data_IF_420140553508
#
_entry.id   IF_420140553508
#
_cell.length_a   1.000
_cell.length_b   1.000
_cell.length_c   1.000
_cell.angle_alpha   90.00
_cell.angle_beta   90.00
_cell.angle_gamma   90.00
#
_symmetry.space_group_name_H-M   'P 1'
#
loop_
_entity.id
_entity.type
_entity.pdbx_description
1 polymer ?
#
# COMPACT_ATOMS: atom_id res chain seq x y z
N UNK A 1 -55.32 19.41 -16.73
CA UNK A 1 -55.21 19.20 -16.28
C UNK A 1 -53.81 18.76 -15.47
N UNK A 2 -52.77 19.46 -15.07
CA UNK A 2 -51.66 18.91 -14.52
C UNK A 2 -50.91 20.12 -14.30
N UNK A 3 -50.98 20.67 -13.43
CA UNK A 3 -50.03 21.60 -12.55
C UNK A 3 -50.19 21.37 -10.57
N UNK A 4 -49.04 21.48 -10.44
CA UNK A 4 -48.90 21.55 -8.98
C UNK A 4 -48.44 20.17 -8.34
N UNK A 5 -46.93 20.40 -8.64
CA UNK A 5 -46.21 19.87 -7.11
C UNK A 5 -44.98 20.14 -7.78
N UNK A 6 -44.53 21.50 -7.62
CA UNK A 6 -43.29 21.91 -7.78
C UNK A 6 -43.51 23.46 -6.78
N UNK A 7 -43.38 22.79 -5.36
CA UNK A 7 -43.29 24.04 -4.30
C UNK A 7 -43.46 23.25 -2.98
N UNK A 8 -42.01 23.49 -2.65
CA UNK A 8 -41.67 23.25 -0.76
C UNK A 8 -40.55 22.05 -1.23
N UNK A 9 -39.31 22.71 -1.70
CA UNK A 9 -37.84 22.25 -0.83
C UNK A 9 -37.31 23.97 -0.89
N UNK A 10 -38.37 24.84 0.03
CA UNK A 10 -37.50 25.89 0.68
C UNK A 10 -36.72 26.08 2.27
N UNK A 11 -35.75 25.71 2.11
CA UNK A 11 -35.25 26.38 3.22
C UNK A 11 -35.57 25.98 4.60
N UNK A 12 -34.73 24.41 5.01
CA UNK A 12 -34.41 24.53 6.37
C UNK A 12 -33.17 25.27 6.62
N UNK A 13 -33.41 26.63 7.27
CA UNK A 13 -32.24 27.10 8.13
C UNK A 13 -31.74 26.38 8.82
N UNK A 14 -30.26 26.93 8.27
CA UNK A 14 -29.50 26.50 9.26
C UNK A 14 -29.93 26.51 11.14
N UNK A 15 -30.43 25.01 11.26
CA UNK A 15 -30.21 24.55 12.58
C UNK A 15 -28.73 25.20 13.35
N UNK A 16 -29.40 25.33 14.44
CA UNK A 16 -28.10 25.33 15.45
C UNK A 16 -27.15 24.32 15.68
N UNK A 17 -26.76 24.27 15.13
CA UNK A 17 -25.54 22.72 15.14
C UNK A 17 -24.72 22.87 15.92
N UNK A 18 -24.96 22.44 17.19
CA UNK A 18 -24.43 22.31 18.53
C UNK A 18 -22.97 21.22 18.40
N UNK A 19 -21.80 21.94 17.89
CA UNK A 19 -20.62 21.20 18.36
C UNK A 19 -20.62 19.83 18.69
N UNK A 20 -20.46 18.74 18.77
CA UNK A 20 -19.85 17.59 19.84
C UNK A 20 -19.14 18.06 20.45
N UNK A 21 -19.18 18.18 21.80
CA UNK A 21 -18.18 18.65 23.20
C UNK A 21 -18.74 17.22 24.70
N UNK A 22 -17.51 17.17 25.36
CA UNK A 22 -17.84 17.29 26.57
C UNK A 22 -17.20 18.16 27.70
N UNK A 23 -16.79 18.49 28.10
CA UNK A 23 -16.62 19.85 29.00
C UNK A 23 -16.10 18.98 30.11
N UNK A 24 -16.74 17.92 31.02
CA UNK A 24 -16.45 17.58 32.21
C UNK A 24 -15.65 16.07 31.95
N UNK A 25 -15.51 15.50 30.80
CA UNK A 25 -14.55 14.50 30.04
C UNK A 25 -13.36 15.66 29.61
N UNK A 26 -13.42 16.22 29.50
CA UNK A 26 -11.83 17.40 29.36
C UNK A 26 -11.68 17.75 30.94
N UNK A 27 -12.21 17.81 31.30
CA UNK A 27 -11.93 18.63 32.75
C UNK A 27 -11.39 17.34 33.87
N UNK A 28 -11.81 16.47 33.54
CA UNK A 28 -11.87 15.01 34.24
C UNK A 28 -10.17 14.53 33.72
N UNK A 29 -9.68 14.94 32.29
CA UNK A 29 -8.80 14.42 31.79
C UNK A 29 -7.53 15.27 32.49
N UNK A 30 -7.54 16.65 32.32
CA UNK A 30 -6.40 17.53 33.16
C UNK A 30 -6.75 17.57 34.62
N UNK A 31 -7.76 17.25 35.32
CA UNK A 31 -7.49 17.17 36.88
C UNK A 31 -6.80 15.55 36.93
N UNK A 32 -7.03 14.67 36.17
CA UNK A 32 -6.06 13.06 36.53
C UNK A 32 -5.02 12.81 35.92
N UNK A 33 -4.19 14.33 34.76
CA UNK A 33 -3.06 14.32 34.63
C UNK A 33 -1.80 15.44 35.77
N UNK A 34 -3.11 15.93 36.64
CA UNK A 34 -2.41 16.82 37.35
C UNK A 34 -2.22 16.04 38.72
N UNK A 35 -3.11 14.92 38.94
CA UNK A 35 -2.62 13.75 39.94
C UNK A 35 -2.17 12.88 39.74
N UNK A 36 -1.50 12.58 38.38
CA UNK A 36 -0.91 11.64 38.11
C UNK A 36 0.13 12.13 36.56
N UNK A 37 0.99 12.56 36.78
CA UNK A 37 2.00 13.35 35.15
C UNK A 37 2.44 12.05 34.47
N UNK A 38 2.50 10.91 34.88
CA UNK A 38 3.13 9.85 34.38
C UNK A 38 2.04 9.32 33.32
N UNK A 39 0.75 9.18 33.42
CA UNK A 39 0.11 9.29 32.46
C UNK A 39 -0.41 9.83 31.11
N UNK A 40 0.32 11.37 31.47
CA UNK A 40 1.13 11.99 30.06
C UNK A 40 1.06 11.56 28.89
N UNK A 41 1.97 10.26 28.88
CA UNK A 41 2.65 9.76 28.01
C UNK A 41 1.60 8.81 27.46
N UNK A 42 0.88 8.10 28.06
CA UNK A 42 -0.41 7.29 27.13
C UNK A 42 -1.59 8.08 26.57
N UNK A 43 -1.85 8.78 27.32
CA UNK A 43 -2.68 10.21 26.94
C UNK A 43 -2.39 10.82 25.55
N UNK A 44 -1.21 11.25 25.44
CA UNK A 44 -0.36 12.13 24.00
C UNK A 44 -0.18 11.22 23.25
N UNK A 45 -0.33 10.07 23.14
CA UNK A 45 -0.56 8.68 21.82
C UNK A 45 -2.14 8.66 21.46
N UNK A 46 -3.17 9.24 22.24
CA UNK A 46 -4.72 9.27 22.06
C UNK A 46 -4.99 10.58 21.72
N UNK A 47 -4.90 11.74 22.38
CA UNK A 47 -5.20 13.15 21.92
C UNK A 47 -3.94 14.14 21.86
N UNK A 48 -4.36 15.14 20.73
CA UNK A 48 -3.80 16.06 21.34
C UNK A 48 -4.39 17.59 21.70
N UNK A 49 -3.71 18.64 21.80
CA UNK A 49 -4.04 19.72 22.39
C UNK A 49 -5.23 20.33 21.16
N UNK A 50 -4.99 20.29 20.07
CA UNK A 50 -6.19 20.40 19.20
C UNK A 50 -7.57 19.24 19.11
N UNK A 51 -7.56 18.57 20.02
CA UNK A 51 -8.70 17.96 20.51
C UNK A 51 -9.66 18.42 21.13
N UNK A 52 -9.18 19.13 22.34
CA UNK A 52 -9.85 20.04 22.98
C UNK A 52 -10.76 21.10 22.89
N UNK A 53 -12.19 21.20 23.04
CA UNK A 53 -13.50 22.34 22.61
C UNK A 53 -13.15 23.09 23.21
N UNK A 54 -12.64 23.17 24.45
CA UNK A 54 -12.74 24.14 25.57
C UNK A 54 -11.37 25.19 25.57
N UNK A 55 -10.95 26.10 24.63
CA UNK A 55 -9.85 27.01 24.79
C UNK A 55 -8.65 26.96 25.89
N UNK A 56 -9.97 27.06 26.95
CA UNK A 56 -8.99 26.91 28.78
C UNK A 56 -8.19 25.72 28.77
N UNK A 57 -8.96 24.60 28.09
CA UNK A 57 -8.51 23.66 28.75
C UNK A 57 -7.52 22.90 27.64
N UNK A 58 -7.68 23.43 26.28
CA UNK A 58 -6.75 23.63 25.23
C UNK A 58 -5.22 23.91 25.78
N UNK A 59 -5.16 24.82 26.42
CA UNK A 59 -4.22 25.99 26.93
C UNK A 59 -3.37 25.34 27.60
N UNK A 60 -4.25 24.80 28.98
CA UNK A 60 -3.85 23.88 30.21
C UNK A 60 -3.17 22.39 29.54
N UNK A 61 -3.77 21.91 28.49
CA UNK A 61 -3.35 20.64 28.10
C UNK A 61 -1.64 21.78 27.48
N UNK A 62 -1.77 21.81 26.39
CA UNK A 62 -0.49 22.41 26.01
C UNK A 62 0.76 22.57 26.81
N UNK A 63 0.56 23.23 27.76
CA UNK A 63 1.89 23.41 29.20
C UNK A 63 1.93 22.28 29.60
N UNK A 64 1.06 21.62 29.96
CA UNK A 64 1.18 20.39 30.47
C UNK A 64 2.65 19.23 29.58
N UNK A 65 1.95 19.24 28.56
CA UNK A 65 2.87 18.59 27.47
C UNK A 65 4.14 19.06 27.12
N UNK A 66 4.44 20.44 27.10
CA UNK A 66 5.56 21.24 27.11
C UNK A 66 6.59 20.83 28.32
N UNK A 67 5.78 20.93 29.25
CA UNK A 67 6.43 20.38 30.24
C UNK A 67 7.24 19.39 30.94
N UNK A 68 6.18 18.13 30.42
CA UNK A 68 6.60 16.66 30.11
C UNK A 68 7.63 16.34 29.29
N UNK A 69 6.99 17.41 28.35
CA UNK A 69 8.70 17.29 26.95
C UNK A 69 10.01 18.02 27.95
N UNK A 70 10.10 18.32 28.66
CA UNK A 70 11.31 18.83 29.24
C UNK A 70 11.49 18.07 30.79
N UNK A 71 10.64 17.18 30.76
CA UNK A 71 10.90 15.79 32.16
C UNK A 71 10.79 16.95 33.19
N UNK A 72 9.53 18.00 33.42
CA UNK A 72 9.74 18.75 34.33
C UNK A 72 8.24 17.93 34.80
N UNK A 73 8.24 17.57 36.04
CA UNK A 73 6.39 17.38 36.77
C UNK A 73 5.77 18.46 37.25
N UNK A 74 4.30 18.72 37.02
CA UNK A 74 3.72 19.71 37.05
C UNK A 74 2.46 20.00 38.17
N UNK A 75 2.47 20.24 39.02
CA UNK A 75 1.05 20.88 39.72
C UNK A 75 0.31 22.01 39.26
N UNK A 76 -0.62 22.55 39.98
CA UNK A 76 -1.03 23.53 40.24
C UNK A 76 -0.48 24.76 39.76
N UNK A 77 0.60 24.95 40.85
CA UNK A 77 1.86 26.19 41.18
C UNK A 77 2.06 26.36 40.30
N UNK A 78 2.75 25.32 39.01
CA UNK A 78 3.63 25.26 38.54
C UNK A 78 3.07 25.48 36.71
N UNK A 79 1.92 24.80 36.69
CA UNK A 79 1.32 25.26 35.60
C UNK A 79 0.39 26.79 35.65
N UNK A 80 0.67 27.07 36.42
CA UNK A 80 0.07 28.56 37.06
C UNK A 80 1.14 29.48 36.38
N UNK A 81 2.48 29.46 37.35
CA UNK A 81 3.77 29.73 36.86
C UNK A 81 4.31 30.02 35.16
N UNK A 82 3.49 28.83 34.98
CA UNK A 82 3.81 28.63 33.44
C UNK A 82 2.98 29.39 32.54
N UNK A 83 2.38 29.03 32.91
CA UNK A 83 0.80 30.06 31.74
C UNK A 83 0.78 31.05 32.20
N UNK A 84 1.20 32.12 33.28
CA UNK A 84 1.95 33.63 33.43
C UNK A 84 2.54 33.98 32.88
N UNK A 85 4.33 33.42 32.75
CA UNK A 85 5.25 33.53 32.18
C UNK A 85 4.99 33.83 30.54
N UNK A 86 4.03 32.88 29.96
CA UNK A 86 3.52 32.58 28.45
C UNK A 86 2.11 33.99 28.51
N UNK A 87 1.70 34.47 29.08
CA UNK A 87 0.38 35.49 28.84
C UNK A 87 -0.39 34.86 28.74
N UNK A 88 -1.10 33.97 29.24
CA UNK A 88 -2.03 32.57 28.56
C UNK A 88 -2.84 32.38 30.23
N UNK A 89 -2.58 32.71 31.10
CA UNK A 89 -3.13 32.18 32.78
C UNK A 89 -4.80 33.19 32.52
N UNK A 90 -5.05 34.15 32.14
CA UNK A 90 -6.35 34.96 31.68
C UNK A 90 -6.78 33.99 31.14
N UNK A 91 -6.57 33.85 29.74
CA UNK A 91 -7.14 32.91 28.95
C UNK A 91 -7.28 31.02 28.92
N UNK A 92 -6.81 30.90 30.23
CA UNK A 92 -6.65 29.17 30.50
C UNK A 92 -7.93 29.76 31.82
N UNK A 93 -8.59 30.76 31.86
CA UNK A 93 -9.42 30.73 33.17
C UNK A 93 -9.16 30.85 34.62
N UNK A 94 -7.61 31.94 34.49
CA UNK A 94 -7.15 31.99 35.65
C UNK A 94 -6.51 30.80 36.61
N UNK A 95 -6.42 31.13 37.54
CA UNK A 95 -6.27 30.18 38.73
C UNK A 95 -7.02 29.09 39.50
N UNK A 96 -8.41 30.02 39.37
CA UNK A 96 -9.47 29.13 39.69
C UNK A 96 -9.83 28.27 39.14
N UNK A 97 -9.56 28.48 37.78
CA UNK A 97 -10.02 27.23 36.95
C UNK A 97 -9.32 25.90 36.92
N UNK A 98 -8.15 26.38 36.99
CA UNK A 98 -7.26 25.30 37.68
C UNK A 98 -7.33 24.50 38.93
N UNK A 99 -7.91 25.09 39.59
CA UNK A 99 -8.13 24.25 40.89
C UNK A 99 -9.46 23.72 40.89
N UNK A 100 -10.79 24.44 40.40
CA UNK A 100 -11.85 23.40 39.86
C UNK A 100 -11.64 22.39 38.89
N UNK A 101 -10.63 22.12 38.16
CA UNK A 101 -10.29 21.15 37.16
C UNK A 101 -9.61 19.78 38.03
N UNK A 102 -8.54 20.43 38.92
CA UNK A 102 -8.22 19.57 40.27
C UNK A 102 -9.05 18.75 41.03
N UNK A 103 -10.12 19.66 41.42
CA UNK A 103 -11.36 18.80 42.17
C UNK A 103 -12.07 18.28 41.59
N UNK A 104 -12.46 18.60 40.20
CA UNK A 104 -13.32 17.57 39.45
C UNK A 104 -12.90 16.01 39.57
N UNK A 105 -12.27 15.84 40.22
CA UNK A 105 -11.48 14.00 39.74
C UNK A 105 -11.07 13.70 40.78
N UNK A 106 -11.90 12.62 41.83
CA UNK A 106 -11.35 11.74 42.84
C UNK A 106 -9.63 10.85 42.68
N UNK A 107 -9.51 10.24 41.56
CA UNK A 107 -8.87 9.47 41.25
C UNK A 107 -7.70 9.68 39.76
N UNK A 108 -6.83 9.62 39.09
CA UNK A 108 -5.77 9.63 37.69
C UNK A 108 -6.46 8.44 37.40
N UNK A 109 -7.18 7.30 37.64
CA UNK A 109 -7.36 5.90 36.72
C UNK A 109 -7.71 5.88 35.84
N UNK A 110 -8.34 6.65 35.37
CA UNK A 110 -9.79 6.94 33.98
C UNK A 110 -9.30 7.86 32.82
N UNK A 111 -8.04 8.54 32.97
CA UNK A 111 -7.29 9.31 32.21
C UNK A 111 -7.36 8.54 30.48
N UNK A 112 -7.06 7.86 30.37
CA UNK A 112 -6.95 6.95 29.19
C UNK A 112 -8.48 6.94 28.44
N UNK A 113 -9.61 6.63 29.41
CA UNK A 113 -10.91 6.54 28.71
C UNK A 113 -11.29 8.05 29.04
N UNK A 114 -11.07 9.08 29.48
CA UNK A 114 -11.54 10.78 29.13
C UNK A 114 -10.97 10.75 27.92
N UNK A 115 -9.74 10.52 27.38
CA UNK A 115 -9.18 10.59 26.24
C UNK A 115 -9.79 10.13 25.31
N UNK A 116 -10.46 9.01 25.14
CA UNK A 116 -10.94 8.35 24.33
C UNK A 116 -12.09 9.36 23.82
N UNK A 117 -13.07 9.57 25.08
CA UNK A 117 -14.46 10.51 24.78
C UNK A 117 -14.12 11.94 23.81
N UNK A 118 -13.02 12.52 24.60
CA UNK A 118 -12.30 13.66 23.81
C UNK A 118 -12.29 13.53 22.59
N UNK A 119 -11.40 12.53 22.18
CA UNK A 119 -11.12 12.02 20.50
C UNK A 119 -12.21 11.66 20.02
N UNK A 120 -13.60 10.77 20.32
CA UNK A 120 -14.93 10.86 19.81
C UNK A 120 -15.35 12.27 19.47
N UNK A 121 -15.33 13.09 20.24
CA UNK A 121 -16.23 14.34 19.96
C UNK A 121 -15.19 15.35 18.81
N UNK A 122 -13.99 15.33 19.31
CA UNK A 122 -13.30 15.75 17.75
C UNK A 122 -13.27 15.20 16.54
N UNK A 123 -13.14 13.47 16.07
CA UNK A 123 -13.99 13.25 15.49
C UNK A 123 -15.10 13.42 14.67
N UNK A 124 -16.11 13.88 15.65
CA UNK A 124 -17.38 14.13 15.16
C UNK A 124 -17.42 15.76 14.18
N UNK A 125 -16.74 16.55 15.35
CA UNK A 125 -16.31 18.10 14.77
C UNK A 125 -15.94 18.14 13.32
N UNK A 126 -14.74 17.49 13.15
CA UNK A 126 -13.83 17.34 12.04
C UNK A 126 -15.23 17.09 11.09
N UNK A 127 -15.79 15.90 10.91
CA UNK A 127 -16.55 14.94 10.00
C UNK A 127 -17.76 16.17 9.59
N UNK A 128 -18.20 16.88 10.61
CA UNK A 128 -19.43 18.22 10.62
C UNK A 128 -18.66 19.29 9.76
N UNK A 129 -17.35 19.18 10.06
CA UNK A 129 -16.54 20.77 9.32
C UNK A 129 -16.45 20.33 7.98
N UNK A 130 -15.87 19.16 7.66
CA UNK A 130 -15.89 18.49 6.29
C UNK A 130 -17.03 18.61 5.67
N UNK A 131 -18.07 17.95 6.06
CA UNK A 131 -19.47 17.97 5.49
C UNK A 131 -19.96 19.31 5.13
N UNK A 132 -19.90 20.57 5.94
CA UNK A 132 -19.95 21.81 5.81
C UNK A 132 -18.98 22.12 4.35
N UNK A 133 -17.99 21.64 4.54
CA UNK A 133 -17.20 22.01 3.49
C UNK A 133 -17.36 21.70 1.90
N UNK A 134 -17.59 20.33 1.95
CA UNK A 134 -18.43 19.81 0.75
C UNK A 134 -19.65 20.20 0.84
N UNK A 135 -20.62 20.83 1.54
CA UNK A 135 -21.99 21.36 1.13
C UNK A 135 -21.76 22.93 0.51
N UNK A 136 -20.78 23.37 1.40
CA UNK A 136 -20.65 24.71 0.22
C UNK A 136 -20.36 24.56 -0.79
N UNK A 137 -19.30 23.80 -1.05
CA UNK A 137 -18.22 23.95 -2.17
C UNK A 137 -19.32 23.27 -3.50
N UNK A 138 -19.94 22.52 -3.44
CA UNK A 138 -21.43 21.42 -3.93
C UNK A 138 -22.22 22.74 -4.37
N UNK A 139 -22.63 23.21 -3.86
CA UNK A 139 -23.66 24.23 -3.58
C UNK A 139 -23.01 25.48 -4.57
N UNK A 140 -21.82 26.13 -4.42
CA UNK A 140 -21.45 27.46 -5.34
C UNK A 140 -21.13 26.52 -6.81
N UNK A 141 -20.89 25.40 -7.12
CA UNK A 141 -20.55 24.70 -8.33
C UNK A 141 -18.94 25.29 -9.13
N UNK A 142 -18.22 25.64 -8.06
CA UNK A 142 -16.89 26.13 -8.55
C UNK A 142 -15.58 24.78 -8.67
N UNK A 143 -16.12 23.63 -8.17
CA UNK A 143 -15.27 22.69 -8.03
C UNK A 143 -15.82 21.53 -9.41
N UNK A 144 -15.31 20.95 -10.23
CA UNK A 144 -15.43 19.52 -10.47
C UNK A 144 -15.46 18.60 -9.86
N UNK A 145 -16.44 17.78 -10.21
CA UNK A 145 -17.46 16.76 -9.19
C UNK A 145 -16.44 15.83 -8.46
N UNK A 146 -15.43 15.32 -9.73
CA UNK A 146 -14.95 14.01 -9.52
C UNK A 146 -13.30 14.62 -8.47
N UNK A 147 -12.80 15.86 -8.77
CA UNK A 147 -11.84 16.74 -7.76
C UNK A 147 -12.43 16.49 -6.15
N UNK A 148 -13.95 17.05 -6.37
CA UNK A 148 -14.18 17.23 -4.41
C UNK A 148 -14.67 15.70 -4.20
N UNK A 149 -15.06 15.10 -4.84
CA UNK A 149 -15.03 13.59 -4.46
C UNK A 149 -13.45 12.97 -4.31
N UNK A 150 -12.71 13.17 -4.19
CA UNK A 150 -11.60 12.96 -4.07
C UNK A 150 -10.59 13.68 -3.15
N UNK A 151 -11.06 14.49 -3.06
CA UNK A 151 -10.68 15.65 -1.75
C UNK A 151 -11.72 15.43 -0.50
N UNK A 152 -12.66 14.73 -0.80
CA UNK A 152 -13.36 14.47 0.09
C UNK A 152 -13.36 12.76 0.80
N UNK A 153 -13.39 12.14 0.16
CA UNK A 153 -12.48 10.95 0.18
C UNK A 153 -11.04 10.86 0.93
N UNK A 154 -10.30 11.70 0.56
CA UNK A 154 -8.53 11.69 1.20
C UNK A 154 -9.32 12.23 2.58
N UNK A 155 -9.68 13.55 2.75
CA UNK A 155 -10.10 13.94 4.10
C UNK A 155 -10.81 13.25 5.28
N UNK A 156 -11.44 12.44 4.77
CA UNK A 156 -12.61 11.22 5.71
C UNK A 156 -11.35 10.37 5.59
N UNK A 157 -10.68 9.73 4.79
CA UNK A 157 -9.76 9.06 5.20
C UNK A 157 -8.51 9.28 6.18
N UNK A 158 -7.72 10.46 6.15
CA UNK A 158 -7.25 11.03 6.99
C UNK A 158 -7.52 10.52 8.56
N UNK A 159 -8.94 11.21 9.04
CA UNK A 159 -9.38 11.05 10.04
C UNK A 159 -9.66 9.77 10.21
N UNK A 160 -10.35 9.13 9.39
CA UNK A 160 -9.94 7.39 9.77
C UNK A 160 -8.40 6.44 10.28
N UNK A 161 -7.79 7.27 9.66
CA UNK A 161 -6.52 6.97 9.88
C UNK A 161 -5.58 7.58 11.43
N UNK A 162 -6.01 8.39 11.68
CA UNK A 162 -5.75 8.64 12.97
C UNK A 162 -6.32 7.80 14.42
N UNK A 163 -7.50 7.10 13.94
CA UNK A 163 -7.71 5.63 15.13
C UNK A 163 -6.76 4.80 14.61
N UNK A 164 -5.68 4.44 13.90
CA UNK A 164 -4.95 3.28 13.26
C UNK A 164 -3.25 3.56 13.47
N UNK A 165 -3.48 4.39 14.74
CA UNK A 165 -1.93 4.73 14.71
C UNK A 165 -1.27 3.41 15.40
N UNK A 166 -0.56 3.08 14.48
CA UNK A 166 0.03 1.59 15.08
C UNK A 166 0.37 1.05 16.53
N UNK A 167 0.02 0.32 17.34
CA UNK A 167 0.41 0.22 18.82
C UNK A 167 1.62 -0.19 18.83
N UNK A 168 2.23 0.09 19.49
CA UNK A 168 3.83 -0.59 20.05
C UNK A 168 3.56 -1.46 20.64
N UNK A 169 3.69 -2.82 19.92
CA UNK A 169 3.62 -4.16 20.26
C UNK A 169 5.08 -4.74 21.25
N UNK A 170 4.70 -4.70 22.27
CA UNK A 170 5.78 -5.59 23.06
C UNK A 170 6.08 -6.32 22.55
N UNK A 171 7.80 -7.03 22.63
CA UNK A 171 8.52 -7.76 21.74
C UNK A 171 8.21 -9.15 22.32
N UNK A 172 8.00 -9.14 24.07
CA UNK A 172 7.23 -10.61 24.01
C UNK A 172 6.41 -11.25 23.34
N UNK A 173 5.48 -10.44 23.15
CA UNK A 173 4.30 -10.94 21.94
C UNK A 173 4.47 -11.40 20.74
N UNK A 174 5.53 -10.18 20.03
CA UNK A 174 6.07 -10.93 19.30
C UNK A 174 7.09 -12.11 18.88
N UNK A 175 7.89 -12.20 19.81
CA UNK A 175 8.88 -13.26 19.93
C UNK A 175 7.84 -14.48 20.33
N UNK A 176 6.53 -14.85 20.88
CA UNK A 176 5.83 -15.90 20.80
C UNK A 176 5.00 -16.34 19.75
N UNK A 177 4.48 -15.02 19.13
CA UNK A 177 4.21 -15.33 17.51
C UNK A 177 5.05 -15.72 16.56
N UNK A 178 6.15 -15.04 16.22
CA UNK A 178 7.30 -15.74 15.66
C UNK A 178 7.60 -17.58 15.40
N UNK A 179 7.67 -17.64 17.17
CA UNK A 179 8.24 -18.59 17.64
C UNK A 179 7.02 -19.96 17.51
N UNK A 180 5.69 -19.66 17.19
CA UNK A 180 4.84 -20.63 17.02
C UNK A 180 4.53 -20.92 15.37
N UNK A 181 5.19 -19.78 14.43
CA UNK A 181 4.85 -19.58 13.40
C UNK A 181 6.03 -20.53 13.11
N UNK A 182 7.51 -20.47 13.42
CA UNK A 182 8.86 -21.26 13.01
C UNK A 182 8.24 -22.46 13.47
N UNK A 183 7.42 -22.95 14.19
CA UNK A 183 7.55 -24.36 14.86
C UNK A 183 6.48 -25.20 14.36
N UNK A 184 5.56 -24.49 13.68
CA UNK A 184 4.63 -25.09 12.54
C UNK A 184 4.83 -24.58 11.16
N UNK A 185 6.22 -24.63 10.94
CA UNK A 185 6.57 -24.73 9.27
C UNK A 185 7.89 -25.57 9.03
N UNK A 186 7.66 -26.75 8.18
CA UNK A 186 8.25 -27.51 8.08
C UNK A 186 8.90 -27.10 6.25
N UNK A 187 8.28 -26.11 5.94
CA UNK A 187 8.34 -25.50 4.26
C UNK A 187 9.39 -24.94 4.06
N UNK A 188 9.91 -24.88 3.06
CA UNK A 188 11.06 -23.98 2.49
C UNK A 188 10.12 -22.85 1.76
N UNK A 189 9.16 -22.98 1.26
CA UNK A 189 8.16 -22.01 0.93
C UNK A 189 7.43 -21.59 2.02
N UNK A 190 7.76 -19.99 2.59
CA UNK A 190 6.78 -19.89 3.42
C UNK A 190 5.62 -18.76 2.85
N UNK A 191 6.04 -17.79 1.77
CA UNK A 191 5.23 -16.60 1.05
C UNK A 191 4.31 -17.19 0.59
N UNK A 192 3.47 -17.01 -1.38
CA UNK A 192 3.28 -17.12 -2.32
C UNK A 192 4.09 -18.03 -2.89
N UNK A 193 3.93 -18.63 -3.60
CA UNK A 193 4.91 -19.06 -4.58
C UNK A 193 5.03 -18.47 -5.78
N UNK A 194 5.95 -18.26 -6.68
CA UNK A 194 6.02 -17.48 -7.57
C UNK A 194 5.77 -18.58 -9.45
N UNK A 195 6.00 -19.43 -8.62
CA UNK A 195 6.00 -20.94 -9.61
C UNK A 195 6.85 -21.01 -10.21
N UNK A 196 8.41 -20.11 -10.04
CA UNK A 196 9.35 -20.58 -10.16
C UNK A 196 10.60 -21.47 -9.08
N UNK A 197 10.90 -22.29 -9.05
CA UNK A 197 11.36 -23.51 -7.75
C UNK A 197 12.53 -22.51 -7.43
N UNK A 198 13.28 -21.81 -8.58
CA UNK A 198 15.13 -21.28 -8.27
C UNK A 198 14.58 -19.55 -7.48
N UNK A 199 13.59 -19.07 -7.89
CA UNK A 199 13.32 -17.45 -7.40
C UNK A 199 12.59 -18.38 -5.67
N UNK A 200 12.08 -19.11 -5.91
CA UNK A 200 11.21 -19.04 -4.60
C UNK A 200 12.08 -19.95 -3.68
N UNK A 201 13.55 -20.68 -4.34
CA UNK A 201 14.05 -20.87 -2.77
C UNK A 201 15.13 -20.08 -2.97
N UNK A 202 15.22 -18.77 -3.39
CA UNK A 202 15.85 -17.86 -2.87
C UNK A 202 15.02 -16.33 -2.22
N UNK A 203 13.93 -16.47 -2.39
CA UNK A 203 13.29 -15.21 -2.03
C UNK A 203 12.23 -16.07 -0.90
N UNK A 204 12.16 -17.31 -0.62
CA UNK A 204 10.94 -17.74 0.39
C UNK A 204 9.58 -17.62 0.01
N UNK A 205 9.48 -17.32 -1.75
CA UNK A 205 8.19 -17.15 -1.91
C UNK A 205 7.58 -15.46 -2.07
N UNK A 206 6.61 -14.90 -2.23
CA UNK A 206 5.87 -13.52 -1.93
C UNK A 206 5.33 -13.69 -0.41
N UNK A 207 5.90 -12.79 0.39
CA UNK A 207 5.33 -12.42 1.91
C UNK A 207 4.76 -11.82 1.82
N UNK A 208 3.48 -11.65 2.85
CA UNK A 208 2.85 -10.66 3.31
C UNK A 208 3.64 -9.37 3.66
N UNK A 209 2.99 -7.82 2.86
CA UNK A 209 3.48 -6.65 3.59
C UNK A 209 4.50 -6.35 2.96
N UNK A 210 4.65 -7.23 1.82
CA UNK A 210 6.03 -7.35 0.98
C UNK A 210 5.87 -5.97 -0.21
N UNK A 211 6.83 -5.14 -0.83
CA UNK A 211 6.88 -4.74 -1.91
C UNK A 211 7.86 -5.32 -2.94
N UNK A 212 7.26 -6.06 -3.81
CA UNK A 212 8.05 -7.02 -5.02
C UNK A 212 8.35 -5.58 -6.50
N UNK A 213 9.19 -5.66 -6.83
CA UNK A 213 9.16 -4.59 -8.24
C UNK A 213 10.16 -5.95 -8.86
N UNK A 214 9.69 -5.97 -9.80
CA UNK A 214 9.90 -7.19 -10.99
C UNK A 214 9.80 -5.93 -12.38
N UNK A 215 11.08 -5.53 -12.57
CA UNK A 215 12.19 -4.86 -13.74
C UNK A 215 13.12 -4.84 -14.58
N UNK A 216 12.45 -4.48 -15.74
CA UNK A 216 13.39 -4.62 -17.24
C UNK A 216 12.87 -3.87 -18.07
N UNK A 217 13.92 -4.08 -19.15
CA UNK A 217 13.46 -3.42 -20.24
C UNK A 217 12.70 -3.82 -21.10
N UNK A 218 11.84 -3.12 -22.03
CA UNK A 218 10.25 -3.59 -23.05
C UNK A 218 10.67 -4.62 -23.89
N UNK A 219 9.78 -5.92 -23.49
CA UNK A 219 10.42 -6.85 -24.09
C UNK A 219 11.12 -8.00 -23.03
N UNK A 220 11.56 -7.49 -22.18
CA UNK A 220 11.81 -8.52 -21.05
C UNK A 220 11.29 -9.88 -20.27
N UNK A 221 9.83 -9.70 -20.55
CA UNK A 221 8.88 -10.49 -19.96
C UNK A 221 8.06 -9.93 -18.82
N UNK A 222 8.10 -8.88 -18.57
CA UNK A 222 7.16 -7.89 -17.29
C UNK A 222 6.11 -8.73 -17.00
N UNK A 223 5.18 -8.52 -18.29
CA UNK A 223 3.98 -9.24 -18.20
C UNK A 223 3.87 -10.49 -18.38
N UNK A 224 4.62 -11.28 -18.98
CA UNK A 224 4.29 -12.51 -18.81
C UNK A 224 4.92 -13.16 -17.19
N UNK A 225 5.35 -12.38 -17.16
CA UNK A 225 6.08 -12.58 -15.35
C UNK A 225 4.88 -12.59 -14.50
N UNK A 226 4.03 -11.67 -14.66
CA UNK A 226 2.64 -11.25 -14.14
C UNK A 226 1.73 -12.24 -13.97
N UNK A 227 1.48 -13.17 -15.29
CA UNK A 227 1.03 -14.21 -15.98
C UNK A 227 1.13 -15.01 -15.28
N UNK A 228 2.59 -15.59 -14.98
CA UNK A 228 2.96 -17.20 -14.46
C UNK A 228 2.35 -16.50 -13.05
N UNK A 229 2.46 -15.61 -12.20
CA UNK A 229 2.19 -15.32 -11.08
C UNK A 229 0.40 -16.00 -10.92
N UNK A 230 -0.47 -15.49 -11.66
CA UNK A 230 -1.69 -15.49 -12.12
C UNK A 230 -1.73 -17.32 -12.23
N UNK A 231 -1.38 -17.72 -13.28
CA UNK A 231 -1.54 -19.30 -13.29
C UNK A 231 -0.86 -19.95 -11.96
N UNK A 232 0.13 -19.53 -11.22
CA UNK A 232 0.03 -20.33 -10.10
C UNK A 232 -0.19 -20.10 -9.41
N UNK A 233 -0.84 -18.59 -8.63
CA UNK A 233 -1.47 -18.59 -7.54
C UNK A 233 -2.81 -18.32 -7.58
N UNK A 234 -3.73 -18.09 -8.56
CA UNK A 234 -4.52 -17.72 -8.74
C UNK A 234 -5.40 -19.58 -9.63
N UNK A 235 -5.03 -19.95 -10.69
CA UNK A 235 -5.37 -20.80 -11.38
C UNK A 235 -5.30 -22.07 -11.02
N UNK A 236 -3.60 -22.60 -10.21
CA UNK A 236 -3.60 -23.64 -9.71
C UNK A 236 -3.85 -23.62 -8.16
N UNK A 237 -3.53 -22.37 -7.51
CA UNK A 237 -3.23 -22.33 -5.90
C UNK A 237 -5.14 -21.42 -5.47
N UNK A 238 -5.55 -21.61 -6.34
CA UNK A 238 -7.09 -21.15 -6.14
C UNK A 238 -7.33 -19.64 -5.16
N UNK A 239 -6.17 -19.35 -4.99
CA UNK A 239 -5.82 -17.72 -4.37
C UNK A 239 -6.24 -16.82 -4.96
N UNK A 240 -7.58 -16.02 -4.30
CA UNK A 240 -8.27 -14.58 -5.09
C UNK A 240 -6.87 -13.29 -5.64
N UNK A 241 -6.74 -13.27 -6.56
CA UNK A 241 -5.70 -12.25 -6.69
C UNK A 241 -5.74 -11.05 -7.94
N UNK A 242 -5.61 -9.54 -7.61
CA UNK A 242 -6.55 -8.85 -8.50
C UNK A 242 -4.97 -8.19 -9.25
N UNK A 243 -4.96 -7.94 -10.86
CA UNK A 243 -3.93 -7.34 -11.83
C UNK A 243 -4.73 -5.63 -12.15
N UNK A 244 -3.80 -4.94 -11.85
CA UNK A 244 -4.09 -3.45 -12.53
C UNK A 244 -3.40 -3.62 -13.69
N UNK A 245 -3.86 -3.18 -14.83
CA UNK A 245 -3.24 -3.73 -15.89
C UNK A 245 -3.61 -2.04 -16.64
N UNK A 246 -2.50 -1.08 -16.82
CA UNK A 246 -2.74 -0.25 -17.06
C UNK A 246 -2.66 0.47 -18.82
N UNK A 247 -1.50 -0.81 -19.27
CA UNK A 247 -1.08 -0.58 -20.37
C UNK A 247 -1.77 -1.73 -21.83
N UNK A 248 -2.47 -2.52 -20.99
CA UNK A 248 -3.29 -3.64 -21.53
C UNK A 248 -4.38 -3.93 -21.32
N UNK A 249 -5.34 -4.05 -22.42
CA UNK A 249 -6.92 -3.99 -22.11
C UNK A 249 -7.09 -6.00 -21.26
N UNK A 250 -7.96 -5.44 -20.49
CA UNK A 250 -8.57 -7.14 -19.90
C UNK A 250 -8.39 -8.05 -20.67
N UNK A 251 -9.06 -7.84 -22.27
CA UNK A 251 -9.32 -8.92 -23.03
C UNK A 251 -7.90 -9.79 -23.29
N UNK A 252 -7.52 -8.50 -23.66
CA UNK A 252 -5.31 -9.28 -24.18
C UNK A 252 -5.18 -9.77 -22.91
N UNK A 253 -5.06 -9.60 -21.99
CA UNK A 253 -4.09 -10.35 -20.54
C UNK A 253 -4.81 -11.42 -20.69
N UNK A 254 -6.60 -11.83 -20.56
CA UNK A 254 -6.85 -13.04 -20.91
C UNK A 254 -6.58 -14.14 -22.13
N UNK A 255 -6.90 -13.17 -23.60
CA UNK A 255 -6.28 -14.50 -24.34
C UNK A 255 -4.61 -14.53 -24.16
N UNK A 256 -3.78 -13.45 -23.54
CA UNK A 256 -2.35 -14.29 -23.58
C UNK A 256 -2.45 -15.17 -22.56
N UNK A 257 -3.11 -15.08 -21.15
CA UNK A 257 -3.30 -15.94 -20.35
C UNK A 257 -3.96 -17.40 -20.50
N UNK A 258 -5.18 -17.91 -21.32
CA UNK A 258 -5.29 -19.04 -22.39
C UNK A 258 -3.93 -19.36 -22.87
N UNK A 259 -3.44 -18.23 -23.62
CA UNK A 259 -2.54 -18.37 -24.61
C UNK A 259 -1.09 -19.68 -23.44
N UNK A 260 -1.15 -19.21 -22.84
CA UNK A 260 0.21 -19.74 -21.45
C UNK A 260 -0.36 -21.03 -20.70
N UNK A 261 -1.83 -20.82 -20.30
CA UNK A 261 -2.68 -22.07 -19.77
C UNK A 261 -2.76 -23.45 -20.99
N UNK A 262 -3.11 -22.97 -21.86
CA UNK A 262 -3.28 -23.92 -22.69
C UNK A 262 -2.22 -24.34 -23.80
N UNK A 263 -0.75 -23.86 -23.28
CA UNK A 263 0.39 -24.31 -24.20
C UNK A 263 0.10 -23.70 -25.87
N UNK A 264 -0.86 -23.15 -26.49
CA UNK A 264 -1.09 -22.28 -27.38
C UNK A 264 -0.18 -21.39 -28.52
N UNK A 265 0.12 -21.37 -29.21
CA UNK A 265 1.18 -20.23 -30.10
C UNK A 265 0.12 -19.10 -29.78
N UNK A 266 0.69 -18.02 -29.79
CA UNK A 266 -0.07 -16.74 -29.78
C UNK A 266 -0.61 -16.81 -30.93
N UNK A 267 0.19 -16.72 -32.49
CA UNK A 267 -0.33 -16.22 -33.89
C UNK A 267 -1.03 -17.21 -34.23
N UNK A 268 -1.43 -18.90 -33.97
CA UNK A 268 -2.33 -19.47 -34.19
C UNK A 268 -3.52 -19.18 -33.05
N UNK A 269 -3.62 -18.93 -31.98
CA UNK A 269 -4.63 -18.03 -31.74
C UNK A 269 -4.96 -16.90 -32.60
N UNK A 270 -4.38 -15.98 -33.06
CA UNK A 270 -4.67 -15.00 -33.55
C UNK A 270 -5.43 -15.42 -35.18
N UNK A 271 -4.49 -15.96 -35.57
CA UNK A 271 -4.56 -16.87 -37.41
C UNK A 271 -6.44 -17.30 -36.98
N UNK A 272 -6.68 -17.88 -36.35
CA UNK A 272 -7.81 -19.08 -35.94
C UNK A 272 -7.63 -19.90 -36.74
N UNK A 273 -6.62 -20.32 -36.84
CA UNK A 273 -5.98 -22.03 -37.15
C UNK A 273 -5.45 -22.90 -36.48
N UNK A 274 -6.53 -23.53 -35.13
CA UNK A 274 -6.05 -24.38 -34.67
C UNK A 274 -6.77 -25.29 -34.44
N UNK A 275 -5.67 -26.46 -34.44
CA UNK A 275 -5.78 -27.86 -34.35
C UNK A 275 -7.20 -28.33 -33.38
N UNK A 276 -7.51 -28.92 -33.78
CA UNK A 276 -8.52 -30.33 -32.65
C UNK A 276 -7.81 -30.52 -31.34
N UNK A 277 -6.75 -30.63 -31.41
CA UNK A 277 -5.97 -31.19 -29.84
C UNK A 277 -6.11 -29.27 -29.62
N UNK A 278 -5.58 -28.68 -30.28
CA UNK A 278 -5.76 -27.12 -28.88
C UNK A 278 -6.97 -26.48 -29.02
N UNK A 279 -7.61 -26.97 -29.94
CA UNK A 279 -9.57 -26.45 -29.17
C UNK A 279 -9.69 -26.97 -28.25
N UNK A 280 -9.31 -28.22 -27.83
CA UNK A 280 -9.38 -29.03 -26.65
C UNK A 280 -9.01 -28.22 -25.50
N UNK A 281 -7.76 -27.99 -25.56
CA UNK A 281 -6.77 -27.74 -24.51
C UNK A 281 -7.04 -26.01 -24.62
N UNK A 282 -7.55 -25.68 -25.37
CA UNK A 282 -8.12 -24.19 -25.51
C UNK A 282 -9.52 -24.11 -24.13
N UNK A 283 -10.24 -25.30 -24.69
CA UNK A 283 -11.41 -25.40 -23.78
C UNK A 283 -11.04 -25.44 -22.26
N UNK A 284 -10.47 -26.52 -22.17
CA UNK A 284 -9.71 -27.05 -20.38
C UNK A 284 -9.21 -25.69 -19.74
N UNK A 285 -8.54 -25.10 -21.17
CA UNK A 285 -7.97 -23.48 -20.13
C UNK A 285 -8.92 -22.78 -20.18
N UNK A 286 -10.22 -22.31 -20.59
CA UNK A 286 -10.81 -21.55 -20.43
C UNK A 286 -11.63 -21.67 -19.23
N UNK A 287 -12.32 -23.22 -19.18
CA UNK A 287 -12.76 -23.98 -17.93
C UNK A 287 -11.97 -23.62 -16.57
N UNK A 288 -11.16 -23.89 -16.54
CA UNK A 288 -9.91 -23.61 -15.55
C UNK A 288 -9.90 -21.91 -15.43
N UNK A 289 -9.75 -20.96 -16.09
CA UNK A 289 -10.07 -19.65 -15.79
C UNK A 289 -10.95 -19.01 -15.42
N UNK A 290 -12.55 -19.72 -15.51
CA UNK A 290 -13.80 -19.27 -15.35
C UNK A 290 -13.65 -20.34 -13.90
N UNK A 291 -13.38 -20.39 -12.92
CA UNK A 291 -13.40 -21.06 -11.99
C UNK A 291 -12.48 -20.36 -11.09
N UNK A 292 -11.37 -19.39 -11.38
CA UNK A 292 -10.31 -19.18 -11.35
C UNK A 292 -10.30 -17.81 -10.49
N UNK A 293 -10.49 -17.41 -9.22
CA UNK A 293 -10.67 -16.41 -8.53
C UNK A 293 -9.57 -14.96 -8.97
N UNK A 294 -9.84 -14.55 -10.54
CA UNK A 294 -8.90 -13.04 -10.87
C UNK A 294 -9.82 -12.15 -11.16
N UNK A 295 -9.29 -11.15 -10.75
CA UNK A 295 -10.04 -9.50 -10.64
C UNK A 295 -8.88 -8.91 -11.55
N UNK A 296 -9.44 -8.36 -12.62
CA UNK A 296 -8.31 -8.00 -13.87
C UNK A 296 -9.01 -5.99 -13.69
N UNK A 297 -8.20 -5.03 -13.28
CA UNK A 297 -8.94 -3.92 -14.10
C UNK A 297 -7.97 -2.86 -14.76
N UNK A 298 -8.36 -2.31 -16.08
CA UNK A 298 -7.96 -1.97 -17.22
C UNK A 298 -7.99 -0.57 -17.01
N UNK A 299 -8.28 0.15 -16.37
CA UNK A 299 -8.76 1.73 -15.97
C UNK A 299 -7.16 2.34 -15.98
N UNK A 300 -7.08 3.31 -17.24
CA UNK A 300 -6.09 3.66 -17.59
C UNK A 300 -5.75 5.07 -16.63
N UNK A 301 -4.45 5.44 -16.30
CA UNK A 301 -4.30 6.07 -15.85
C UNK A 301 -4.70 6.52 -14.34
N UNK A 302 -5.08 5.05 -13.79
CA UNK A 302 -5.43 5.25 -12.38
C UNK A 302 -4.69 5.37 -11.33
N UNK A 303 -5.30 6.80 -10.86
CA UNK A 303 -4.34 7.21 -9.21
C UNK A 303 -4.01 5.76 -8.38
N UNK A 304 -2.95 6.50 -7.36
CA UNK A 304 -2.87 5.19 -6.18
C UNK A 304 -4.00 5.34 -5.25
N UNK A 305 -4.53 6.70 -5.21
CA UNK A 305 -5.65 6.43 -3.94
C UNK A 305 -6.77 5.87 -4.61
N UNK A 306 -7.46 5.35 -5.80
CA UNK A 306 -8.23 4.96 -6.73
C UNK A 306 -7.89 3.39 -6.44
N UNK A 307 -6.57 2.83 -6.63
CA UNK A 307 -5.96 1.35 -6.49
C UNK A 307 -6.00 1.09 -5.26
N UNK A 308 -5.69 2.21 -3.91
CA UNK A 308 -5.59 1.95 -2.76
C UNK A 308 -7.45 1.14 -2.36
N UNK A 309 -8.55 2.23 -2.70
CA UNK A 309 -9.88 2.01 -2.42
C UNK A 309 -10.18 0.94 -3.21
N UNK A 310 -9.91 0.46 -4.47
CA UNK A 310 -10.42 -0.76 -4.94
C UNK A 310 -9.84 -1.62 -4.23
N UNK A 311 -8.79 -1.66 -3.79
CA UNK A 311 -8.01 -3.02 -3.19
C UNK A 311 -8.12 -3.45 -2.25
N UNK A 312 -8.46 -2.07 -1.06
CA UNK A 312 -9.24 -2.77 -0.01
C UNK A 312 -10.86 -2.68 -0.03
N UNK A 313 -11.36 -2.57 -0.87
CA UNK A 313 -12.96 -3.10 -1.55
C UNK A 313 -12.87 -4.67 -1.56
N UNK A 314 -11.86 -5.30 -2.58
CA UNK A 314 -11.66 -6.30 -3.37
C UNK A 314 -11.34 -7.11 -1.68
N UNK A 315 -10.08 -6.54 -0.83
CA UNK A 315 -9.57 -7.34 0.45
C UNK A 315 -11.26 -7.88 1.41
N UNK A 316 -11.79 -6.52 1.36
CA UNK A 316 -12.79 -6.99 2.11
C UNK A 316 -14.02 -7.69 1.82
N UNK A 317 -14.37 -7.98 0.16
CA UNK A 317 -14.92 -9.09 -0.15
C UNK A 317 -14.64 -9.99 -0.71
N UNK A 318 -13.48 -10.51 -1.20
CA UNK A 318 -12.68 -11.17 -1.69
C UNK A 318 -11.42 -11.99 -1.23
N UNK A 319 -11.49 -11.38 -0.07
CA UNK A 319 -10.12 -11.77 0.74
C UNK A 319 -9.15 -12.03 -0.27
N UNK A 320 -8.52 -10.90 -0.90
CA UNK A 320 -7.34 -11.11 -2.01
C UNK A 320 -6.17 -11.62 -1.37
N UNK A 321 -5.36 -12.19 -1.65
CA UNK A 321 -4.08 -12.73 -1.52
C UNK A 321 -2.66 -11.75 -1.74
N UNK A 322 -2.91 -11.38 -2.98
CA UNK A 322 -2.04 -10.92 -4.03
C UNK A 322 -2.78 -9.49 -4.83
N UNK A 323 -1.55 -8.54 -5.18
CA UNK A 323 -2.01 -7.45 -5.71
C UNK A 323 -1.03 -7.25 -6.57
N UNK A 324 -1.16 -7.02 -8.38
CA UNK A 324 -0.43 -7.25 -9.45
C UNK A 324 -0.53 -5.78 -10.01
N UNK A 325 0.54 -5.06 -10.04
CA UNK A 325 -0.01 -3.34 -10.87
C UNK A 325 1.16 -3.39 -12.09
N UNK A 326 0.84 -3.86 -13.11
CA UNK A 326 1.63 -3.46 -14.64
C UNK A 326 1.58 -2.47 -15.81
N UNK A 327 2.26 -1.27 -15.60
CA UNK A 327 3.50 -1.45 -14.36
C UNK A 327 3.48 -0.07 -13.81
N UNK A 328 3.96 0.14 -12.81
CA UNK A 328 4.11 1.19 -11.78
C UNK A 328 4.41 2.84 -12.92
N UNK A 329 5.40 2.77 -13.39
CA UNK A 329 5.20 4.49 -14.44
C UNK A 329 3.85 4.81 -15.17
N UNK A 330 3.21 4.00 -15.42
CA UNK A 330 1.57 4.66 -15.86
C UNK A 330 0.36 4.93 -14.62
N UNK A 331 0.91 4.60 -13.85
CA UNK A 331 0.00 5.90 -12.49
C UNK A 331 0.29 6.72 -12.71
N UNK A 332 -0.47 7.67 -11.88
CA UNK A 332 -0.89 8.69 -11.88
C UNK A 332 -1.16 9.21 -10.39
N UNK A 333 -0.44 10.63 -10.01
CA UNK A 333 -0.14 11.57 -8.88
C UNK A 333 -0.29 13.17 -9.65
N UNK A 334 -1.68 13.61 -9.05
CA UNK A 334 -1.55 15.21 -10.14
C UNK A 334 -0.58 16.13 -9.14
N UNK A 335 -0.93 16.32 -7.89
CA UNK A 335 -0.12 17.18 -7.20
C UNK A 335 1.25 17.35 -6.97
N UNK A 336 1.79 16.29 -8.22
CA UNK A 336 3.42 16.44 -8.64
C UNK A 336 4.18 17.26 -8.85
N UNK A 337 5.56 18.62 -8.67
CA UNK A 337 5.67 19.18 -9.26
C UNK A 337 6.70 18.56 -9.96
N UNK A 338 7.35 17.18 -10.23
CA UNK A 338 8.12 16.22 -11.19
C UNK A 338 7.41 14.92 -10.94
N UNK A 339 8.58 14.12 -11.78
CA UNK A 339 8.39 13.18 -12.73
C UNK A 339 8.86 11.86 -11.49
N UNK A 340 9.96 12.19 -10.67
CA UNK A 340 11.09 11.79 -9.70
C UNK A 340 9.82 11.36 -8.51
N UNK A 341 9.28 13.11 -8.07
CA UNK A 341 8.21 12.70 -6.88
C UNK A 341 7.19 12.20 -7.30
N UNK A 342 6.46 12.18 -8.23
CA UNK A 342 5.27 11.70 -8.60
C UNK A 342 5.85 9.76 -8.23
N UNK A 343 6.65 9.36 -8.58
CA UNK A 343 6.71 7.66 -8.22
C UNK A 343 7.26 7.21 -7.40
N UNK A 344 8.36 8.49 -6.39
CA UNK A 344 8.57 8.12 -5.29
C UNK A 344 7.58 7.96 -4.04
N UNK A 345 6.07 9.14 -4.60
CA UNK A 345 4.53 8.77 -3.86
C UNK A 345 4.15 7.32 -3.99
N UNK A 346 4.25 7.11 -5.63
CA UNK A 346 3.57 6.14 -5.95
C UNK A 346 4.10 4.77 -5.33
N UNK A 347 5.59 4.38 -5.17
CA UNK A 347 6.18 3.55 -4.75
C UNK A 347 5.78 3.56 -3.18
N UNK A 348 5.89 4.84 -2.09
CA UNK A 348 5.70 4.82 -0.87
C UNK A 348 4.43 4.35 -0.48
N UNK A 349 3.34 4.74 -1.29
CA UNK A 349 1.95 4.14 -1.21
C UNK A 349 1.64 2.93 -1.31
N UNK A 350 2.22 2.06 -2.57
CA UNK A 350 2.09 0.77 -2.68
C UNK A 350 2.97 0.19 -1.50
N UNK A 351 3.77 0.41 -0.97
CA UNK A 351 4.28 -0.45 0.17
C UNK A 351 3.47 0.12 1.11
N UNK A 352 2.81 0.88 1.59
CA UNK A 352 1.63 1.56 2.50
C UNK A 352 0.71 1.04 2.68
N UNK A 353 0.18 0.17 0.91
CA UNK A 353 -0.94 -0.92 1.01
C UNK A 353 -0.65 -2.15 1.24
N UNK A 354 0.77 -2.61 0.79
CA UNK A 354 1.05 -3.82 1.54
C UNK A 354 1.37 -4.21 2.88
N UNK A 355 1.63 -3.00 3.58
CA UNK A 355 1.46 -3.03 4.97
C UNK A 355 -0.19 -3.35 5.35
N UNK A 356 -0.63 -2.49 4.83
CA UNK A 356 -2.33 -2.33 5.56
C UNK A 356 -2.99 -3.41 5.36
N UNK A 357 -2.80 -3.86 4.16
CA UNK A 357 -3.66 -5.29 3.95
C UNK A 357 -3.04 -6.44 3.99
N UNK A 358 -2.07 -6.33 4.75
CA UNK A 358 -0.94 -7.52 5.01
C UNK A 358 -1.25 -8.47 4.42
N UNK A 359 -0.83 -7.96 2.64
CA UNK A 359 -0.44 -8.90 1.59
C UNK A 359 0.90 -8.19 0.74
N UNK A 360 1.13 -8.85 -0.27
CA UNK A 360 2.43 -9.01 -0.89
C UNK A 360 1.92 -7.87 -2.12
N UNK A 361 2.80 -6.92 -2.98
CA UNK A 361 2.64 -6.13 -3.67
C UNK A 361 3.39 -6.28 -5.08
N UNK A 362 3.27 -7.00 -5.84
CA UNK A 362 4.29 -7.01 -7.18
C UNK A 362 3.47 -5.99 -8.19
N UNK A 363 4.90 -5.14 -8.23
CA UNK A 363 4.74 -4.14 -9.07
C UNK A 363 5.72 -4.16 -10.20
N UNK A 364 5.52 -4.03 -11.47
CA UNK A 364 6.30 -4.29 -12.61
C UNK A 364 7.01 -3.04 -12.45
N UNK A 365 8.39 -2.63 -13.38
CA UNK A 365 8.87 -1.24 -13.36
C UNK A 365 9.62 -1.76 -15.02
N UNK A 366 9.52 -0.10 -15.42
CA UNK A 366 11.02 -0.40 -16.51
C UNK A 366 11.85 0.41 -16.38
N UNK A 367 12.60 -0.46 -17.00
CA UNK A 367 13.90 0.53 -16.56
C UNK A 367 14.80 1.52 -17.53
N UNK A 368 15.90 1.97 -17.60
CA UNK A 368 15.54 3.41 -18.05
C UNK A 368 16.67 3.25 -19.15
N UNK A 369 16.78 3.77 -20.39
CA UNK A 369 17.25 3.52 -21.52
C UNK A 369 18.56 3.21 -21.21
N UNK A 370 19.48 4.02 -20.30
CA UNK A 370 21.36 4.28 -19.60
C UNK A 370 21.38 2.91 -19.43
N UNK A 371 20.71 1.45 -19.00
CA UNK A 371 20.75 0.54 -18.26
C UNK A 371 21.70 -0.56 -19.92
N UNK A 372 21.20 -0.18 -21.26
CA UNK A 372 22.06 -0.69 -22.34
C UNK A 372 23.55 0.28 -22.40
N UNK A 373 23.95 1.46 -21.83
CA UNK A 373 24.80 2.03 -21.99
C UNK A 373 26.15 1.64 -21.42
N UNK A 374 25.94 0.77 -20.25
CA UNK A 374 26.57 -0.07 -19.17
C UNK A 374 28.20 -0.85 -20.11
N UNK A 375 29.09 -0.71 -19.28
CA UNK A 375 30.26 -1.56 -20.32
C UNK A 375 29.79 -3.22 -19.73
N UNK A 376 30.53 -3.97 -20.58
CA UNK A 376 29.76 -5.28 -20.38
C UNK A 376 30.39 -6.37 -19.34
N UNK A 377 30.04 -6.78 -18.46
CA UNK A 377 30.47 -7.69 -17.41
C UNK A 377 32.08 -8.46 -17.96
N UNK A 378 32.93 -8.70 -18.02
CA UNK A 378 34.25 -9.56 -18.08
C UNK A 378 33.24 -11.21 -18.03
N UNK A 379 33.32 -11.35 -19.78
CA UNK A 379 32.81 -12.74 -20.14
C UNK A 379 31.51 -12.74 -20.77
N UNK A 380 30.81 -11.32 -20.94
CA UNK A 380 29.73 -11.66 -20.97
C UNK A 380 29.13 -10.30 -22.17
N UNK A 381 28.82 -10.54 -24.00
CA UNK A 381 28.47 -9.83 -24.69
C UNK A 381 28.00 -8.12 -24.38
N UNK A 382 26.47 -8.59 -23.66
CA UNK A 382 26.01 -7.26 -23.51
C UNK A 382 25.32 -7.45 -21.79
N UNK A 383 25.81 -6.28 -21.24
CA UNK A 383 25.14 -5.45 -20.13
C UNK A 383 24.05 -5.93 -19.12
N UNK A 384 23.93 -6.78 -18.08
CA UNK A 384 22.83 -6.92 -17.18
C UNK A 384 22.69 -5.59 -16.91
N UNK A 385 21.27 -5.55 -16.14
CA UNK A 385 20.66 -4.21 -15.60
C UNK A 385 20.80 -4.76 -14.39
N UNK A 386 20.83 -3.01 -13.76
CA UNK A 386 21.54 -2.99 -12.26
C UNK A 386 20.39 -2.46 -11.30
N UNK A 387 20.21 -2.29 -10.23
CA UNK A 387 19.80 -1.79 -9.18
C UNK A 387 19.39 0.22 -9.62
N UNK A 388 20.78 0.33 -10.11
CA UNK A 388 21.32 1.53 -10.53
C UNK A 388 20.13 2.00 -11.60
N UNK A 389 19.84 1.12 -12.76
CA UNK A 389 18.95 1.26 -13.66
C UNK A 389 17.44 1.83 -13.53
N UNK A 390 17.24 1.50 -12.23
CA UNK A 390 15.98 2.29 -11.53
C UNK A 390 16.20 3.85 -11.76
N UNK A 391 17.08 4.54 -11.72
CA UNK A 391 17.29 5.44 -11.32
C UNK A 391 16.82 6.75 -11.68
N UNK A 392 15.55 6.70 -12.43
CA UNK A 392 14.27 8.03 -12.50
C UNK A 392 13.29 8.01 -10.99
N UNK A 393 14.14 6.55 -10.45
CA UNK A 393 13.60 6.30 -8.91
C UNK A 393 13.90 5.33 -7.72
N UNK A 394 14.81 6.13 -7.26
CA UNK A 394 15.66 6.20 -5.95
C UNK A 394 15.01 5.39 -5.15
N UNK A 395 13.60 6.49 -5.03
CA UNK A 395 12.74 6.00 -4.35
C UNK A 395 12.15 4.50 -4.38
N UNK A 396 12.24 3.85 -5.33
CA UNK A 396 11.54 2.68 -5.91
C UNK A 396 12.52 1.82 -4.87
N UNK A 397 13.70 1.83 -5.21
CA UNK A 397 15.00 0.53 -4.59
C UNK A 397 14.92 0.80 -3.36
N UNK A 398 14.45 1.80 -2.53
CA UNK A 398 14.63 2.29 -1.36
C UNK A 398 13.17 1.77 -0.83
N UNK A 399 11.95 1.66 -1.14
CA UNK A 399 10.73 1.32 -0.50
C UNK A 399 10.81 -0.21 -0.68
N UNK A 400 11.32 -0.55 -2.12
CA UNK A 400 10.92 -1.96 -2.16
C UNK A 400 11.84 -2.98 -1.50
N UNK A 401 10.86 -4.43 -1.00
CA UNK A 401 11.76 -5.09 -0.04
C UNK A 401 12.21 -6.26 -1.18
N UNK A 402 11.94 -6.75 -1.90
CA UNK A 402 13.01 -7.15 -3.47
C UNK A 402 12.61 -6.66 -4.39
N UNK A 403 13.72 -6.55 -5.12
CA UNK A 403 13.95 -5.93 -6.70
C UNK A 403 14.36 -7.26 -7.64
N UNK A 404 13.71 -8.02 -8.25
CA UNK A 404 13.81 -8.87 -9.63
C UNK A 404 13.86 -8.29 -10.92
N UNK A 405 15.11 -8.53 -11.10
CA UNK A 405 15.87 -7.78 -12.67
C UNK A 405 15.70 -9.03 -13.88
N UNK A 406 14.87 -8.73 -14.65
CA UNK A 406 14.73 -9.56 -15.57
C UNK A 406 15.46 -9.03 -16.98
N UNK A 407 16.57 -10.10 -17.30
CA UNK A 407 17.01 -10.29 -18.71
C UNK A 407 17.20 -11.13 -19.15
N UNK A 408 17.40 -10.60 -20.30
CA UNK A 408 17.15 -12.00 -22.09
C UNK A 408 18.24 -11.38 -22.58
N UNK A 409 19.35 -12.11 -22.56
CA UNK A 409 20.51 -11.79 -23.64
C UNK A 409 19.73 -12.07 -25.25
N UNK A 410 19.38 -12.82 -25.97
CA UNK A 410 18.60 -13.07 -27.13
C UNK A 410 17.62 -11.93 -27.54
N UNK A 411 17.46 -11.05 -27.07
CA UNK A 411 17.15 -9.56 -27.55
C UNK A 411 18.58 -8.70 -27.89
N UNK A 412 19.71 -8.99 -27.49
CA UNK A 412 21.06 -8.48 -28.00
C UNK A 412 21.51 -9.04 -28.59
N UNK A 413 21.46 -10.56 -28.65
CA UNK A 413 22.63 -11.39 -29.33
C UNK A 413 21.91 -12.71 -29.86
N UNK A 414 21.03 -12.47 -31.32
CA UNK A 414 19.60 -13.55 -31.75
C UNK A 414 20.58 -14.26 -32.62
N UNK A 415 21.89 -14.56 -32.89
CA UNK A 415 22.77 -15.31 -33.57
C UNK A 415 22.77 -16.18 -32.57
N UNK A 416 23.09 -16.12 -30.95
CA UNK A 416 23.15 -17.28 -30.08
C UNK A 416 21.97 -17.66 -29.66
N UNK A 417 22.12 -19.29 -30.03
CA UNK A 417 21.58 -20.61 -30.03
C UNK A 417 21.26 -21.06 -28.55
N UNK A 418 22.20 -20.88 -27.85
CA UNK A 418 22.12 -21.00 -26.11
C UNK A 418 21.38 -19.49 -25.47
N UNK A 419 21.25 -18.41 -26.02
CA UNK A 419 20.48 -17.29 -25.39
C UNK A 419 18.94 -17.80 -25.84
N UNK A 420 18.58 -18.50 -26.80
CA UNK A 420 16.98 -18.55 -27.45
C UNK A 420 15.98 -18.87 -26.35
N UNK A 421 15.52 -18.41 -25.60
CA UNK A 421 14.20 -19.16 -25.04
C UNK A 421 14.60 -19.11 -23.26
N UNK A 422 15.78 -18.03 -22.79
CA UNK A 422 16.33 -18.08 -21.97
C UNK A 422 15.93 -16.86 -21.61
N UNK A 423 15.56 -16.53 -19.88
CA UNK A 423 15.67 -15.57 -19.54
C UNK A 423 16.45 -15.28 -17.74
N UNK A 424 17.41 -14.50 -17.71
CA UNK A 424 18.24 -14.18 -16.16
C UNK A 424 17.10 -13.74 -15.08
N UNK A 425 16.43 -13.95 -14.27
CA UNK A 425 15.90 -13.41 -13.09
C UNK A 425 17.41 -13.07 -12.21
N UNK A 426 17.59 -11.37 -12.23
CA UNK A 426 18.54 -11.40 -10.97
C UNK A 426 17.66 -11.19 -10.06
N UNK A 427 18.14 -11.50 -8.36
CA UNK A 427 17.75 -11.10 -7.13
C UNK A 427 18.43 -9.50 -6.93
N UNK A 428 18.17 -8.50 -6.93
CA UNK A 428 19.27 -7.10 -7.34
C UNK A 428 19.10 -6.98 -5.62
N UNK A 429 18.02 -6.97 -5.15
CA UNK A 429 17.80 -6.50 -3.68
C UNK A 429 16.74 -7.59 -3.29
N UNK A 430 17.45 -7.84 -2.04
CA UNK A 430 16.25 -8.91 -0.84
C UNK A 430 16.68 -8.47 0.59
N UNK A 431 15.37 -7.66 1.34
CA UNK A 431 15.65 -7.48 2.49
C UNK A 431 16.17 -8.59 3.86
N UNK A 432 15.58 -9.48 3.86
CA UNK A 432 15.40 -10.63 4.33
C UNK A 432 16.11 -12.04 3.86
N UNK A 433 17.26 -11.69 2.45
CA UNK A 433 17.56 -12.85 2.21
C UNK A 433 18.97 -12.95 0.94
N UNK A 434 19.60 -13.21 0.54
CA UNK A 434 20.69 -13.13 -0.52
C UNK A 434 20.33 -12.37 -1.71
N UNK A 435 20.90 -11.17 -2.09
CA UNK A 435 21.07 -10.42 -2.76
C UNK A 435 22.06 -10.27 -4.36
N UNK A 436 22.05 -10.31 -5.24
CA UNK A 436 23.17 -10.92 -6.23
C UNK A 436 23.16 -12.07 -7.31
N UNK A 437 22.20 -12.98 -6.43
CA UNK A 437 21.89 -14.08 -7.26
C UNK A 437 21.04 -14.38 -8.43
N UNK A 438 21.09 -15.21 -9.17
CA UNK A 438 20.85 -14.85 -10.93
C UNK A 438 20.42 -16.39 -10.96
N UNK A 439 18.75 -16.86 -11.19
CA UNK A 439 18.13 -17.90 -11.43
C UNK A 439 18.05 -17.73 -13.12
N UNK A 440 18.30 -18.81 -13.70
CA UNK A 440 18.00 -19.31 -15.42
C UNK A 440 16.98 -19.78 -15.18
N UNK A 441 15.76 -19.34 -16.23
CA UNK A 441 14.59 -19.63 -16.52
C UNK A 441 14.52 -19.99 -18.11
N UNK A 442 13.69 -20.81 -18.53
CA UNK A 442 12.77 -20.68 -19.77
C UNK A 442 11.67 -19.65 -19.80
N UNK A 443 11.88 -18.88 -21.06
CA UNK A 443 10.90 -17.83 -21.28
C UNK A 443 10.48 -18.61 -23.07
N UNK A 444 9.34 -19.01 -23.16
CA UNK A 444 8.46 -19.28 -24.06
C UNK A 444 7.93 -18.26 -24.75
N UNK A 445 8.82 -17.07 -25.37
CA UNK A 445 7.36 -16.05 -26.22
C UNK A 445 6.50 -16.27 -26.63
N UNK A 446 6.56 -17.18 -27.03
CA UNK A 446 5.07 -17.89 -28.31
C UNK A 446 3.76 -17.91 -27.46
N UNK A 447 4.18 -18.62 -26.51
CA UNK A 447 3.32 -18.68 -25.46
C UNK A 447 2.91 -17.91 -24.10
N UNK A 448 3.67 -16.98 -24.29
CA UNK A 448 3.71 -15.75 -22.98
C UNK A 448 3.82 -16.69 -21.64
N UNK A 449 5.00 -17.48 -21.70
CA UNK A 449 5.08 -18.45 -20.63
C UNK A 449 6.27 -18.29 -20.05
N UNK A 450 6.74 -18.29 -18.72
CA UNK A 450 7.71 -18.99 -17.95
C UNK A 450 8.10 -20.19 -17.27
N UNK A 451 8.66 -20.69 -17.69
CA UNK A 451 9.06 -22.21 -16.66
C UNK A 451 10.13 -22.50 -16.06
N UNK A 452 10.33 -23.09 -15.29
CA UNK A 452 11.44 -23.48 -14.64
C UNK A 452 12.81 -24.79 -15.86
N UNK A 453 14.06 -24.27 -15.94
CA UNK A 453 14.61 -25.27 -16.94
C UNK A 453 14.43 -26.64 -16.77
N UNK A 454 14.84 -27.38 -17.48
CA UNK A 454 14.45 -29.19 -17.43
C UNK A 454 15.94 -29.35 -16.97
N UNK A 455 16.19 -30.14 -16.06
CA UNK A 455 17.28 -31.48 -15.83
C UNK A 455 18.72 -31.28 -16.93
N UNK A 456 17.96 -31.17 -18.06
CA UNK A 456 19.13 -31.40 -19.62
C UNK A 456 19.54 -30.08 -19.83
N UNK A 457 18.94 -29.25 -19.79
CA UNK A 457 18.95 -27.46 -19.84
C UNK A 457 19.84 -27.08 -18.79
N UNK A 458 20.08 -27.47 -17.71
CA UNK A 458 21.07 -27.40 -16.44
C UNK A 458 22.47 -27.76 -17.02
N UNK A 459 22.27 -28.98 -17.13
CA UNK A 459 23.16 -29.89 -17.23
C UNK A 459 24.86 -28.96 -18.19
N UNK A 460 23.63 -28.99 -19.25
CA UNK A 460 24.54 -27.87 -20.66
C UNK A 460 25.01 -26.80 -20.35
N UNK A 461 24.35 -25.98 -19.47
CA UNK A 461 24.94 -24.30 -18.73
C UNK A 461 26.06 -25.10 -17.75
N UNK A 462 26.25 -25.93 -17.28
CA UNK A 462 27.15 -26.66 -16.00
C UNK A 462 28.51 -26.43 -17.29
N UNK A 463 28.29 -27.56 -18.53
CA UNK A 463 29.56 -27.45 -18.89
C UNK A 463 30.47 -26.71 -20.08
N UNK A 464 30.02 -25.22 -19.90
CA UNK A 464 29.98 -23.85 -20.41
C UNK A 464 30.99 -23.21 -19.53
N UNK A 465 30.97 -23.44 -17.90
CA UNK A 465 31.39 -22.30 -17.02
C UNK A 465 32.97 -23.01 -16.90
#
# INVERSE_FOLDING_TARGET
MATETTQSIKNTAAGDFQYPYDLNAESALLGSLILDNNQLGDVSEIIKSGHFYHLPHKLIFETMVELYDLRRAFDVVILKDELLKKGNLDKAGGIENIVSILESVPTASNATFYAEIIREKYILRELITLSNNILQRSSRGEVESERLLEEAQKNIFELAQEKDKSEVISIKQIVKDVFNQIRDKAERVTGLTTGLTGVDNLTGGLHPSQLIIVAGRPGSGKSSFALRLLDDIAIRGKKPVVLYTLEVTAEQIVKNLLCSTARINSNDLRGGFLSEENRRHLLDACGGLEDSPIFIDDTSGLSVFELRNRSRRLKGQHDIQLIIVDYLQLMRWEDADNREREIAYISSSLKGLAKELDIPVVAMAQLSREAEKHEPTRNKKHPRPRLSDLRESGAIEQDADVVLLLYRDEMYNQDDENAKNKCEINIGKQRNGPSGETVSVAFLKEFYRFEDLTQEDMSMMEEEI
#
